data_IF_816413543155
#
_entry.id   IF_816413543155
#
_cell.length_a   1.000
_cell.length_b   1.000
_cell.length_c   1.000
_cell.angle_alpha   90.00
_cell.angle_beta   90.00
_cell.angle_gamma   90.00
#
_symmetry.space_group_name_H-M   'P 1'
#
loop_
_entity.id
_entity.type
_entity.pdbx_description
1 polymer ?
#
# COMPACT_ATOMS: atom_id res chain seq x y z
N UNK A 1 16.98 19.87 -3.71
CA UNK A 1 16.69 18.75 -4.40
C UNK A 1 17.60 17.20 -3.34
N UNK A 2 17.46 17.03 -2.42
CA UNK A 2 18.07 16.24 -1.53
C UNK A 2 18.07 14.79 -1.88
N UNK A 3 19.59 14.26 -1.97
CA UNK A 3 19.77 12.65 -2.40
C UNK A 3 19.04 11.54 -1.62
N UNK A 4 18.46 10.98 -2.44
CA UNK A 4 17.94 9.42 -1.50
C UNK A 4 18.75 8.59 -2.22
N UNK A 5 20.26 8.61 -1.65
CA UNK A 5 21.58 7.49 -1.88
C UNK A 5 20.39 6.13 -0.83
N UNK A 6 20.01 5.01 -1.37
CA UNK A 6 20.13 3.59 -0.79
C UNK A 6 19.35 3.67 0.38
N UNK A 7 18.05 2.80 0.25
CA UNK A 7 17.74 1.56 0.91
C UNK A 7 16.15 1.90 0.44
N UNK A 8 16.01 0.80 -0.73
CA UNK A 8 13.89 0.25 -0.41
C UNK A 8 12.98 1.09 0.20
N UNK A 9 12.64 2.22 0.16
CA UNK A 9 12.12 3.21 0.49
C UNK A 9 11.13 3.72 -0.78
N UNK A 10 9.71 2.89 -1.23
CA UNK A 10 9.02 3.38 -2.70
C UNK A 10 7.98 4.34 -2.15
N UNK A 11 8.12 5.47 -2.27
CA UNK A 11 7.39 6.35 -2.18
C UNK A 11 6.37 6.74 -3.19
N UNK A 12 5.30 6.76 -2.71
CA UNK A 12 4.01 7.07 -3.32
C UNK A 12 3.48 8.41 -3.43
N UNK A 13 3.41 9.35 -4.32
CA UNK A 13 2.95 10.49 -4.70
C UNK A 13 1.57 10.45 -4.98
N UNK A 14 0.65 11.65 -4.31
CA UNK A 14 -0.39 11.38 -4.88
C UNK A 14 -1.01 11.13 -6.53
N UNK A 15 0.25 11.70 -7.82
CA UNK A 15 -0.32 11.71 -9.01
C UNK A 15 0.21 10.59 -9.80
N UNK A 16 0.32 9.51 -9.23
CA UNK A 16 0.74 8.51 -9.77
C UNK A 16 -0.15 6.78 -9.50
N UNK A 17 -1.45 7.48 -8.96
CA UNK A 17 -2.54 6.46 -8.71
C UNK A 17 -2.92 5.80 -10.09
N UNK A 18 -2.37 4.45 -10.37
CA UNK A 18 -3.54 3.86 -11.11
C UNK A 18 -3.40 2.50 -10.34
N UNK A 19 -4.34 2.31 -10.07
CA UNK A 19 -4.67 0.82 -9.32
C UNK A 19 -5.46 -0.24 -10.12
N UNK A 20 -4.45 -1.53 -10.20
CA UNK A 20 -4.86 -2.43 -11.33
C UNK A 20 -6.13 -3.27 -10.86
N UNK A 21 -7.28 -3.99 -11.86
CA UNK A 21 -8.18 -3.74 -11.91
C UNK A 21 -9.03 -4.28 -10.43
N UNK A 22 -9.98 -3.91 -10.20
CA UNK A 22 -10.72 -3.99 -9.51
C UNK A 22 -11.37 -5.41 -8.73
N UNK A 23 -11.41 -6.33 -10.33
CA UNK A 23 -11.70 -7.54 -10.26
C UNK A 23 -10.21 -8.37 -9.76
N UNK A 24 -9.45 -8.14 -10.21
CA UNK A 24 -7.95 -8.83 -9.30
C UNK A 24 -8.01 -8.56 -7.85
N UNK A 25 -8.05 -7.52 -7.71
CA UNK A 25 -7.63 -7.03 -6.24
C UNK A 25 -8.34 -7.97 -5.74
N UNK A 26 -10.18 -8.06 -5.69
CA UNK A 26 -10.54 -8.51 -4.45
C UNK A 26 -10.70 -10.22 -4.69
N UNK A 27 -10.08 -10.65 -5.86
CA UNK A 27 -9.40 -11.87 -5.90
C UNK A 27 -8.27 -12.36 -4.80
N UNK A 28 -8.12 -11.54 -4.41
CA UNK A 28 -6.24 -12.04 -3.42
C UNK A 28 -7.05 -12.16 -1.92
N UNK A 29 -6.55 -13.24 -1.86
CA UNK A 29 -7.33 -13.31 0.19
C UNK A 29 -6.54 -11.93 1.32
N UNK A 30 -6.11 -11.12 1.03
CA UNK A 30 -6.20 -10.35 2.10
C UNK A 30 -7.46 -9.22 1.91
N UNK A 31 -7.83 -9.36 0.41
CA UNK A 31 -9.22 -8.23 0.50
C UNK A 31 -10.20 -8.76 1.27
N UNK A 32 -10.73 -9.60 1.34
CA UNK A 32 -11.40 -10.53 2.70
C UNK A 32 -11.49 -9.69 4.12
N UNK A 33 -10.14 -9.35 4.41
CA UNK A 33 -9.48 -8.52 5.70
C UNK A 33 -9.54 -7.16 5.46
N UNK A 34 -9.68 -6.62 4.47
CA UNK A 34 -9.44 -5.13 4.07
C UNK A 34 -10.03 -4.11 5.46
N UNK A 35 -11.70 -4.68 6.03
CA UNK A 35 -12.26 -3.68 6.87
C UNK A 35 -11.56 -4.07 8.27
N UNK A 36 -11.38 -5.24 8.53
CA UNK A 36 -10.35 -5.69 9.83
C UNK A 36 -8.75 -4.75 10.11
N UNK A 37 -8.30 -4.90 8.73
CA UNK A 37 -7.05 -4.43 8.82
C UNK A 37 -7.29 -2.74 8.97
N UNK A 38 -7.78 -2.41 8.10
CA UNK A 38 -8.20 -0.43 8.23
C UNK A 38 -8.86 -0.03 9.68
N UNK A 39 -9.90 -0.98 10.43
CA UNK A 39 -10.21 -0.86 11.65
C UNK A 39 -9.30 -1.13 12.58
N UNK A 40 -8.17 -1.81 12.63
CA UNK A 40 -7.18 -2.23 13.78
C UNK A 40 -6.12 -1.08 13.39
N UNK A 41 -5.66 -0.47 12.14
CA UNK A 41 -5.22 0.69 12.17
C UNK A 41 -5.44 1.52 12.61
N UNK A 42 -7.07 1.96 13.01
CA UNK A 42 -7.59 3.66 13.50
C UNK A 42 -7.67 2.84 14.98
N UNK A 43 -7.57 1.78 15.60
CA UNK A 43 -7.36 1.64 17.19
C UNK A 43 -6.24 1.40 17.23
N UNK A 44 -4.63 0.94 16.77
CA UNK A 44 -3.79 0.72 17.31
C UNK A 44 -2.81 1.54 16.40
N UNK A 45 -1.80 1.91 16.92
CA UNK A 45 -0.39 2.52 16.68
C UNK A 45 0.65 1.78 15.62
N UNK A 46 0.51 0.40 15.84
CA UNK A 46 0.97 -0.57 15.13
C UNK A 46 0.17 -2.29 15.03
N UNK A 47 0.10 -2.43 13.92
CA UNK A 47 -0.20 -3.67 13.51
C UNK A 47 0.87 -4.97 13.00
N UNK A 48 0.48 -6.01 13.64
CA UNK A 48 1.40 -6.67 12.75
C UNK A 48 0.21 -7.84 12.03
N UNK A 49 0.23 -7.87 10.59
CA UNK A 49 -0.13 -8.37 9.73
C UNK A 49 0.71 -9.68 9.09
N UNK A 50 -0.08 -11.07 9.71
CA UNK A 50 0.53 -12.20 8.96
C UNK A 50 -0.69 -13.11 8.01
N UNK A 51 0.49 -13.70 7.24
CA UNK A 51 -0.26 -14.04 6.06
C UNK A 51 0.29 -14.81 5.20
N UNK A 52 0.17 -16.05 4.06
CA UNK A 52 0.82 -16.91 3.25
C UNK A 52 1.82 -16.03 2.45
N UNK A 53 2.56 -16.12 1.65
CA UNK A 53 3.32 -15.73 0.46
C UNK A 53 2.09 -15.67 -0.56
N UNK A 54 2.28 -14.36 -1.44
CA UNK A 54 1.11 -14.44 -2.43
C UNK A 54 -0.11 -13.85 -1.84
N UNK A 55 -0.52 -13.76 -0.89
CA UNK A 55 -2.09 -13.58 -0.26
C UNK A 55 -2.17 -11.97 -0.63
N UNK A 56 -1.10 -11.58 -1.46
CA UNK A 56 -1.00 -10.00 -1.70
C UNK A 56 -1.04 -8.83 -0.60
N UNK A 57 -0.63 -8.81 0.87
CA UNK A 57 0.08 -8.50 1.36
C UNK A 57 0.74 -7.07 1.14
N UNK A 58 1.86 -6.86 0.87
CA UNK A 58 3.11 -5.79 0.13
C UNK A 58 2.43 -5.28 -0.66
N UNK A 59 1.05 -5.73 -1.73
CA UNK A 59 0.25 -4.76 -2.91
C UNK A 59 -0.59 -4.17 -2.19
N UNK A 60 -1.82 -4.67 -1.54
CA UNK A 60 -3.00 -4.24 -1.36
C UNK A 60 -3.46 -3.32 0.01
N UNK A 61 -2.36 -4.32 0.97
CA UNK A 61 -2.31 -3.11 2.53
C UNK A 61 -1.96 -1.59 2.36
N UNK A 62 -1.13 -1.19 1.68
CA UNK A 62 -0.76 0.17 1.18
C UNK A 62 -1.90 0.71 0.45
N UNK A 63 -2.63 0.60 -0.36
CA UNK A 63 -3.78 0.59 -1.46
C UNK A 63 -4.66 0.63 -0.59
N UNK A 64 -5.46 0.16 0.57
CA UNK A 64 -6.82 0.38 1.42
C UNK A 64 -6.50 1.50 2.03
N UNK A 65 -5.11 1.17 3.06
CA UNK A 65 -4.92 2.26 3.69
C UNK A 65 -4.97 4.15 3.17
N UNK A 66 -4.27 3.82 1.61
CA UNK A 66 -4.59 5.04 0.96
C UNK A 66 -5.86 5.00 0.23
N UNK A 67 -6.34 4.48 0.19
CA UNK A 67 -8.27 4.69 -0.59
C UNK A 67 -8.66 4.86 0.96
N UNK A 68 -8.76 4.60 1.70
CA UNK A 68 -9.25 4.83 3.16
C UNK A 68 -9.15 6.41 3.67
N UNK A 69 -7.72 7.00 3.47
CA UNK A 69 -7.16 8.65 3.79
C UNK A 69 -7.97 9.31 2.45
N UNK A 70 -7.89 9.27 0.88
CA UNK A 70 -8.78 9.55 0.05
C UNK A 70 -10.39 9.57 0.40
N UNK A 71 -10.90 9.02 0.48
CA UNK A 71 -12.51 8.81 0.72
C UNK A 71 -13.12 9.18 1.96
N UNK A 72 -12.14 8.85 3.27
CA UNK A 72 -12.43 9.02 4.60
C UNK A 72 -13.25 10.67 5.05
N UNK A 73 -13.45 11.59 3.97
CA UNK A 73 -14.48 12.56 4.66
C UNK A 73 -13.27 13.64 5.12
N UNK A 74 -12.59 14.31 5.29
CA UNK A 74 -11.38 14.76 5.63
C UNK A 74 -10.15 15.46 4.64
N UNK A 75 -11.08 17.07 4.06
CA UNK A 75 -10.14 17.10 2.65
C UNK A 75 -8.60 16.56 2.20
N UNK A 76 -9.05 15.62 1.53
CA UNK A 76 -7.65 15.15 1.22
C UNK A 76 -6.47 15.41 1.43
N UNK A 77 -5.85 14.74 2.73
CA UNK A 77 -4.62 15.07 3.77
C UNK A 77 -3.49 14.08 2.46
N UNK A 78 -2.39 15.26 2.68
CA UNK A 78 -0.82 14.81 1.99
C UNK A 78 -0.88 13.69 3.02
N UNK A 79 -0.88 12.39 2.66
CA UNK A 79 -0.09 11.23 3.31
C UNK A 79 0.68 10.57 2.43
N UNK A 80 1.96 10.40 3.15
CA UNK A 80 3.09 9.61 2.65
C UNK A 80 3.40 8.03 3.51
N UNK A 81 3.22 6.96 2.29
CA UNK A 81 2.63 5.63 2.71
C UNK A 81 4.23 5.21 2.08
N UNK A 82 4.83 4.95 3.00
CA UNK A 82 6.44 4.15 2.96
C UNK A 82 6.22 2.51 3.07
N UNK A 83 6.53 1.93 1.98
CA UNK A 83 6.53 0.41 1.57
C UNK A 83 8.42 -0.13 1.37
N UNK A 84 8.46 -0.97 2.61
CA UNK A 84 9.75 -1.09 2.85
C UNK A 84 10.00 -3.02 2.57
N UNK A 85 10.99 -3.16 1.71
CA UNK A 85 11.02 -4.24 0.77
C UNK A 85 12.92 -4.60 1.45
N UNK A 86 12.84 -6.16 1.74
CA UNK A 86 14.34 -6.50 2.05
C UNK A 86 14.93 -7.08 0.54
N UNK A 87 14.62 -7.37 -0.45
CA UNK A 87 15.14 -7.16 -1.61
C UNK A 87 14.81 -6.06 -2.78
N UNK A 88 15.85 -5.83 -3.23
CA UNK A 88 15.97 -4.35 -4.28
C UNK A 88 14.92 -4.69 -5.51
N UNK A 89 15.13 -5.72 -6.04
CA UNK A 89 13.93 -6.38 -6.99
C UNK A 89 12.78 -6.19 -6.22
N UNK A 90 12.43 -6.78 -5.17
CA UNK A 90 11.09 -6.88 -5.33
C UNK A 90 10.46 -5.54 -4.42
N UNK A 91 11.46 -4.01 -4.50
CA UNK A 91 10.65 -2.97 -4.05
C UNK A 91 10.60 -2.06 -5.76
N UNK A 92 11.65 -2.60 -6.55
CA UNK A 92 11.34 -1.83 -8.18
C UNK A 92 10.01 -2.78 -8.80
N UNK A 93 9.89 -4.23 -8.44
CA UNK A 93 8.45 -4.76 -8.44
C UNK A 93 7.46 -4.24 -8.72
N UNK A 94 7.32 -3.89 -6.91
CA UNK A 94 6.09 -3.49 -6.29
C UNK A 94 5.59 -2.59 -6.37
N UNK A 95 7.12 -1.17 -6.68
CA UNK A 95 6.50 0.17 -7.18
C UNK A 95 6.21 -0.11 -9.06
N UNK A 96 6.52 -0.43 -10.00
CA UNK A 96 5.98 -0.80 -11.01
C UNK A 96 4.19 -1.45 -11.02
N UNK A 97 3.99 -2.50 -10.13
CA UNK A 97 3.18 -2.87 -9.70
C UNK A 97 1.91 -1.79 -9.35
N UNK A 98 2.22 -0.99 -9.02
CA UNK A 98 1.64 -0.02 -8.23
C UNK A 98 1.40 1.52 -9.00
N UNK A 99 2.23 1.63 -10.43
CA UNK A 99 2.76 2.67 -10.93
C UNK A 99 2.21 2.36 -12.64
N UNK A 100 1.44 1.33 -12.91
CA UNK A 100 1.05 1.09 -13.89
C UNK A 100 -0.39 2.04 -14.57
N UNK A 101 0.38 2.52 -15.63
CA UNK A 101 -0.26 3.64 -16.61
C UNK A 101 -1.34 5.44 -16.62
#
# INVERSE_FOLDING_TARGET
MPDFSYRTLLYFPYSYLILPSKAEREQLPVFQHRHRVLEALQRHRVVVVAGETGSGKSTQIPQFLLEELLTGGKAAQSCNIVVTQPRRISAMSLSQKAQLL
#
